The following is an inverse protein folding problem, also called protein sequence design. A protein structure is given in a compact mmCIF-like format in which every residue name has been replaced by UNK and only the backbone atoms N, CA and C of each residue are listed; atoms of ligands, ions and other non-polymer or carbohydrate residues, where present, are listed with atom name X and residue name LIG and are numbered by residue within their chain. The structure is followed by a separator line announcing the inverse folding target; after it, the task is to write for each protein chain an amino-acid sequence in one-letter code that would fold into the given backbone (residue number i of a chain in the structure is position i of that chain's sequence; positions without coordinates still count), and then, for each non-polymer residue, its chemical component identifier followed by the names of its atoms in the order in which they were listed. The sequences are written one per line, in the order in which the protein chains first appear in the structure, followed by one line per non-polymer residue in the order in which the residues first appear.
data_IF_583821922726
#
_entry.id   IF_583821922726
#
_cell.length_a   1.000
_cell.length_b   1.000
_cell.length_c   1.000
_cell.angle_alpha   90.00
_cell.angle_beta   90.00
_cell.angle_gamma   90.00
#
_symmetry.space_group_name_H-M   'P 1'
#
loop_
_entity.id
_entity.type
_entity.pdbx_description
1 polymer ?
#
# COMPACT_ATOMS: atom_id res chain seq x y z
N UNK A 1 -11.02 -15.80 6.22
CA UNK A 1 -10.88 -14.82 7.00
C UNK A 1 -11.42 -15.31 8.37
N UNK A 2 -10.58 -15.17 9.36
CA UNK A 2 -10.97 -15.24 10.94
C UNK A 2 -11.73 -13.74 10.66
N UNK A 3 -13.08 -13.98 11.74
CA UNK A 3 -13.79 -12.68 11.80
C UNK A 3 -12.78 -12.27 13.10
N UNK A 4 -13.13 -10.80 12.63
CA UNK A 4 -12.03 -9.61 14.02
C UNK A 4 -10.66 -9.41 13.49
N UNK A 5 -10.13 -10.36 11.88
CA UNK A 5 -8.93 -10.23 11.49
C UNK A 5 -8.31 -8.39 11.12
N UNK A 6 -7.44 -7.95 11.44
CA UNK A 6 -7.15 -6.49 10.92
C UNK A 6 -8.41 -5.14 11.73
N UNK A 7 -9.19 -5.26 11.92
CA UNK A 7 -10.26 -4.71 13.28
C UNK A 7 -10.30 -3.46 13.68
N UNK A 8 -8.76 -3.59 14.24
CA UNK A 8 -8.26 -2.41 14.98
C UNK A 8 -7.72 -1.41 13.56
N UNK A 9 -7.81 -1.65 12.48
CA UNK A 9 -7.39 -1.01 11.15
C UNK A 9 -8.69 -0.65 10.44
N UNK A 10 -9.61 -1.52 10.21
CA UNK A 10 -10.73 -1.51 9.76
C UNK A 10 -11.47 -0.21 10.04
N UNK A 11 -12.02 0.12 11.42
CA UNK A 11 -12.51 0.46 12.28
C UNK A 11 -12.26 2.27 11.96
N UNK A 12 -10.45 2.90 11.81
CA UNK A 12 -10.39 4.13 11.47
C UNK A 12 -10.62 4.14 10.26
N UNK A 13 -9.85 3.18 9.31
CA UNK A 13 -10.48 3.38 7.56
C UNK A 13 -12.07 3.96 7.71
N UNK A 14 -12.97 2.71 8.02
CA UNK A 14 -14.36 3.19 7.99
C UNK A 14 -14.49 4.56 8.21
N UNK A 15 -14.00 5.05 9.08
CA UNK A 15 -14.06 6.13 10.06
C UNK A 15 -14.06 7.57 8.88
N UNK A 16 -12.42 7.50 8.61
CA UNK A 16 -12.63 8.26 7.12
C UNK A 16 -13.17 8.24 6.05
N UNK A 17 -13.88 7.15 5.44
CA UNK A 17 -13.91 6.94 4.49
C UNK A 17 -15.47 7.61 4.69
N UNK A 18 -16.39 7.57 6.25
CA UNK A 18 -17.61 8.19 6.23
C UNK A 18 -17.29 9.92 6.49
N UNK A 19 -16.29 10.32 6.85
CA UNK A 19 -15.44 11.53 6.97
C UNK A 19 -15.45 12.28 5.34
N UNK A 20 -15.43 11.27 4.15
CA UNK A 20 -15.23 12.08 2.96
C UNK A 20 -13.82 11.50 2.69
N UNK A 21 -12.87 11.29 3.62
CA UNK A 21 -11.12 11.14 3.35
C UNK A 21 -11.00 9.28 2.11
N UNK A 22 -10.15 10.27 1.41
CA UNK A 22 -9.88 8.89 0.46
C UNK A 22 -8.30 8.51 1.14
N UNK A 23 -8.70 7.08 1.35
CA UNK A 23 -7.31 6.52 1.70
C UNK A 23 -6.97 5.72 0.52
N UNK A 24 -5.76 4.99 0.01
CA UNK A 24 -5.15 3.63 -0.78
C UNK A 24 -3.78 3.52 -1.17
N UNK A 25 -3.55 2.39 -1.28
CA UNK A 25 -2.34 1.53 -1.57
C UNK A 25 -1.95 1.11 -2.55
N UNK A 26 -0.53 1.15 -3.41
CA UNK A 26 -0.17 0.75 -4.33
C UNK A 26 0.74 -0.29 -3.49
N UNK A 27 0.57 -1.80 -3.76
CA UNK A 27 1.73 -2.46 -2.96
C UNK A 27 2.43 -3.24 -4.64
N UNK A 28 3.85 -2.72 -4.03
CA UNK A 28 4.70 -3.25 -5.49
C UNK A 28 4.96 -4.74 -5.14
N UNK A 29 5.20 -5.77 -6.12
CA UNK A 29 5.31 -6.84 -5.84
C UNK A 29 6.36 -7.84 -7.23
N UNK A 30 6.86 -8.75 -7.01
CA UNK A 30 7.50 -9.48 -7.81
C UNK A 30 7.25 -10.95 -7.86
N UNK A 31 7.46 -11.70 -8.91
CA UNK A 31 7.21 -12.82 -8.96
C UNK A 31 8.67 -14.04 -8.77
N UNK A 32 8.90 -14.99 -8.12
CA UNK A 32 7.82 -15.63 -7.34
C UNK A 32 7.19 -15.04 -5.90
N UNK A 33 6.29 -14.50 -5.83
CA UNK A 33 5.26 -13.97 -4.08
C UNK A 33 6.18 -14.58 -3.24
N UNK A 34 6.73 -14.08 -2.41
CA UNK A 34 6.74 -14.43 -0.49
C UNK A 34 5.07 -15.13 -0.26
N UNK A 35 5.55 -16.20 0.95
CA UNK A 35 3.98 -16.61 1.69
C UNK A 35 4.08 -15.53 2.25
N UNK A 36 4.38 -14.47 2.88
CA UNK A 36 4.04 -13.42 3.37
C UNK A 36 2.75 -12.42 2.17
N UNK A 37 3.22 -12.50 0.93
CA UNK A 37 2.65 -11.98 0.03
C UNK A 37 1.17 -12.76 0.11
N UNK A 38 1.42 -14.06 -0.31
CA UNK A 38 0.23 -14.88 -1.00
C UNK A 38 -0.59 -14.77 0.40
N UNK A 39 -0.05 -14.62 1.80
CA UNK A 39 -1.10 -14.23 2.85
C UNK A 39 -1.79 -13.27 3.33
N UNK A 40 -0.94 -11.91 2.66
CA UNK A 40 -1.96 -10.66 2.42
C UNK A 40 -3.03 -10.69 1.68
N UNK A 41 -2.46 -11.16 0.06
CA UNK A 41 -3.37 -11.18 -0.67
C UNK A 41 -4.83 -12.02 -0.04
N UNK A 42 -4.53 -13.28 0.14
CA UNK A 42 -6.08 -14.17 0.78
C UNK A 42 -6.64 -13.50 1.98
N UNK A 43 -6.05 -12.91 2.98
CA UNK A 43 -6.36 -12.51 4.74
C UNK A 43 -6.46 -11.49 4.48
N UNK A 44 -5.12 -10.13 4.57
CA UNK A 44 -5.22 -9.36 4.36
C UNK A 44 -5.93 -7.83 4.12
N UNK A 45 -5.79 -8.30 2.44
CA UNK A 45 -5.98 -6.67 1.70
C UNK A 45 -8.03 -7.26 1.56
N UNK A 46 -8.65 -8.45 1.06
CA UNK A 46 -9.76 -8.42 1.22
C UNK A 46 -10.71 -7.76 2.33
N UNK A 47 -10.47 -7.69 3.35
CA UNK A 47 -11.09 -6.89 4.59
C UNK A 47 -10.78 -5.67 4.66
N UNK A 48 -9.09 -5.04 4.26
CA UNK A 48 -9.21 -3.52 3.74
C UNK A 48 -9.62 -2.55 3.10
N UNK A 49 -10.13 -3.28 2.03
CA UNK A 49 -11.06 -3.10 0.37
C UNK A 49 -12.32 -3.19 1.09
N UNK A 50 -13.10 -3.83 1.91
CA UNK A 50 -14.46 -4.25 2.49
C UNK A 50 -14.89 -2.93 3.39
N UNK A 51 -13.35 -2.44 4.08
CA UNK A 51 -13.39 -1.17 4.69
C UNK A 51 -12.96 -0.12 3.99
N UNK A 52 -13.08 -0.26 3.07
CA UNK A 52 -12.88 1.27 2.22
C UNK A 52 -11.43 1.57 1.80
N UNK A 53 -10.74 0.60 1.74
CA UNK A 53 -9.62 1.37 0.87
C UNK A 53 -9.17 0.90 -0.11
N UNK A 54 -9.01 1.45 -1.19
CA UNK A 54 -8.45 1.56 -2.45
C UNK A 54 -6.86 0.93 -2.95
N UNK A 55 -7.03 -0.49 -2.94
CA UNK A 55 -5.80 -1.49 -2.81
C UNK A 55 -6.08 -2.02 -4.28
N UNK A 56 -4.14 -1.23 -4.53
CA UNK A 56 -4.11 -1.54 -6.10
C UNK A 56 -2.09 -2.21 -6.09
N UNK A 57 -2.32 -3.34 -7.32
CA UNK A 57 -0.92 -4.12 -7.31
C UNK A 57 -0.46 -3.83 -8.28
N UNK A 58 0.82 -3.44 -8.18
CA UNK A 58 1.72 -2.83 -9.01
C UNK A 58 2.89 -4.30 -9.59
N UNK A 59 2.88 -4.97 -10.55
CA UNK A 59 3.81 -5.89 -10.54
C UNK A 59 4.90 -6.15 -11.06
N UNK A 60 6.27 -5.15 -10.43
CA UNK A 60 7.51 -5.41 -11.49
C UNK A 60 8.01 -6.38 -11.81
N UNK A 61 7.38 -8.10 -11.93
CA UNK A 61 8.55 -8.76 -12.46
C UNK A 61 8.67 -8.60 -13.99
N UNK A 62 8.21 -8.13 -14.81
CA UNK A 62 8.63 -7.76 -16.27
C UNK A 62 9.01 -5.86 -16.75
N UNK A 63 8.87 -5.44 -15.43
CA UNK A 63 9.14 -4.01 -16.04
C UNK A 63 9.93 -3.12 -14.92
N UNK A 64 10.65 -2.30 -15.20
CA UNK A 64 11.64 -1.58 -14.77
C UNK A 64 11.14 -0.29 -14.38
N UNK A 65 10.88 0.62 -13.35
CA UNK A 65 10.21 2.21 -13.08
C UNK A 65 11.22 2.51 -12.17
N UNK A 66 11.11 3.76 -12.22
CA UNK A 66 12.27 4.67 -11.45
C UNK A 66 11.20 4.64 -10.05
N UNK A 67 11.28 3.95 -9.26
CA UNK A 67 10.75 3.72 -7.57
C UNK A 67 11.61 3.92 -7.01
N UNK A 68 11.18 4.09 -4.91
CA UNK A 68 11.73 4.07 -4.29
C UNK A 68 12.38 3.02 -3.91
N UNK A 69 13.21 3.04 -3.43
CA UNK A 69 13.59 1.38 -2.89
C UNK A 69 13.01 1.16 -0.74
N UNK A 70 12.28 2.26 -0.62
CA UNK A 70 11.62 2.13 0.24
C UNK A 70 10.24 2.32 0.41
N UNK A 71 9.17 1.87 1.62
CA UNK A 71 8.05 2.42 1.69
C UNK A 71 7.71 3.78 2.22
N UNK A 72 6.53 3.82 1.76
CA UNK A 72 6.27 5.92 2.53
C UNK A 72 4.73 5.61 2.49
N UNK A 73 4.10 6.51 3.36
CA UNK A 73 3.08 7.32 3.24
C UNK A 73 3.04 8.48 2.70
N UNK A 74 2.10 8.94 1.54
CA UNK A 74 2.21 10.34 1.48
C UNK A 74 0.85 10.82 1.82
N UNK A 75 0.82 11.80 2.63
CA UNK A 75 -1.17 12.81 3.13
C UNK A 75 -1.41 13.73 2.80
N UNK A 76 -2.42 14.44 2.56
CA UNK A 76 -2.53 15.68 1.15
C UNK A 76 -1.33 15.92 0.43
N UNK A 77 -0.33 15.37 -0.11
CA UNK A 77 0.61 15.61 -1.21
C UNK A 77 1.33 16.85 -0.26
N UNK A 78 1.75 16.60 0.80
CA UNK A 78 2.60 17.61 1.41
C UNK A 78 3.32 16.85 2.53
N UNK A 79 2.77 15.81 3.41
CA UNK A 79 3.48 14.92 4.79
C UNK A 79 3.79 13.41 4.02
N UNK A 80 5.31 13.39 4.25
CA UNK A 80 5.55 12.20 3.97
C UNK A 80 5.80 11.56 4.99
N UNK A 81 5.54 10.01 5.29
CA UNK A 81 5.90 9.54 6.19
C UNK A 81 6.62 8.30 5.62
N UNK A 82 7.58 8.17 6.23
CA UNK A 82 8.78 7.01 5.87
C UNK A 82 8.46 5.14 6.60
N UNK A 83 8.16 4.19 6.11
CA UNK A 83 7.83 2.84 6.92
C UNK A 83 8.30 2.38 6.81
N UNK A 84 9.76 2.51 8.23
CA UNK A 84 11.04 1.48 7.21
C UNK A 84 10.84 0.28 8.61
N UNK A 85 11.20 -0.91 7.45
CA UNK A 85 11.23 -1.96 8.19
C UNK A 85 12.48 -2.57 8.31
N UNK A 86 13.17 -3.94 9.08
CA UNK A 86 14.42 -4.82 9.23
C UNK A 86 14.00 -5.70 7.95
N UNK A 87 15.27 -6.29 7.64
CA UNK A 87 15.54 -7.07 6.41
C UNK A 87 14.33 -8.63 6.69
N UNK A 88 14.22 -8.76 7.88
CA UNK A 88 12.98 -9.76 8.23
C UNK A 88 11.66 -9.24 7.70
N UNK A 89 11.37 -8.12 7.39
CA UNK A 89 9.44 -7.25 7.17
C UNK A 89 9.38 -6.61 9.04
N UNK A 90 10.34 -7.08 9.63
CA UNK A 90 9.34 -6.40 11.06
C UNK A 90 9.63 -5.19 10.96
N UNK A 91 8.04 -4.37 11.27
CA UNK A 91 8.00 -2.76 11.16
C UNK A 91 9.00 -2.09 12.26
N UNK A 92 10.47 -1.01 12.02
CA UNK A 92 10.69 -0.68 13.15
C UNK A 92 10.38 0.14 13.40
N UNK A 93 10.08 1.50 12.53
CA UNK A 93 9.23 2.69 12.94
C UNK A 93 8.69 3.42 11.82
N UNK A 94 7.55 4.52 12.28
CA UNK A 94 7.56 5.46 11.11
C UNK A 94 7.74 6.95 11.41
N UNK A 95 8.30 7.50 10.62
CA UNK A 95 9.21 8.96 10.95
C UNK A 95 8.69 9.47 9.85
N UNK A 96 8.14 10.44 9.96
CA UNK A 96 7.67 11.78 9.18
C UNK A 96 9.03 12.26 8.89
N UNK A 97 8.94 12.46 7.50
CA UNK A 97 10.29 13.26 6.67
C UNK A 97 10.20 14.85 6.63
N UNK A 98 11.32 15.19 7.24
CA UNK A 98 11.42 16.61 7.43
C UNK A 98 12.00 17.32 6.32
N UNK A 99 11.32 18.42 5.35
CA UNK A 99 11.45 18.52 4.22
C UNK A 99 12.08 17.63 2.87
N UNK A 100 10.88 16.67 3.02
CA UNK A 100 10.81 16.19 1.49
C UNK A 100 10.73 16.87 0.10
N UNK A 101 11.51 15.84 -0.70
CA UNK A 101 11.26 16.79 -2.61
C UNK A 101 9.78 15.97 -2.33
N UNK A 102 8.48 16.50 -2.20
CA UNK A 102 7.39 17.05 -2.37
C UNK A 102 7.09 16.60 -3.78
N UNK A 103 7.83 17.07 -4.75
CA UNK A 103 7.87 16.71 -6.36
C UNK A 103 8.68 15.50 -6.72
N UNK A 104 9.69 14.87 -6.08
CA UNK A 104 9.95 13.39 -6.11
C UNK A 104 8.66 12.73 -5.53
N UNK A 105 8.43 12.37 -4.67
CA UNK A 105 7.45 11.52 -4.02
C UNK A 105 5.87 11.66 -5.02
N UNK A 106 5.25 12.96 -5.43
CA UNK A 106 4.26 12.91 -6.28
C UNK A 106 4.71 12.23 -7.16
N UNK A 107 5.58 12.12 -8.18
CA UNK A 107 5.96 11.36 -9.30
C UNK A 107 6.16 10.08 -8.86
N UNK A 108 6.72 9.46 -8.00
CA UNK A 108 6.37 8.07 -7.55
C UNK A 108 4.85 7.38 -7.59
N UNK A 109 4.34 8.30 -6.49
CA UNK A 109 2.68 8.32 -6.53
C UNK A 109 2.21 7.77 -7.70
N UNK A 110 2.19 8.65 -8.82
CA UNK A 110 1.58 8.97 -10.20
C UNK A 110 1.73 7.98 -11.34
N UNK A 111 3.80 7.57 -10.78
CA UNK A 111 4.22 6.32 -11.61
C UNK A 111 3.36 4.90 -11.07
N UNK A 112 3.41 5.08 -9.52
CA UNK A 112 2.91 3.61 -8.96
C UNK A 112 1.36 3.02 -9.37
N UNK A 113 0.60 4.59 -9.26
CA UNK A 113 -0.76 4.73 -9.58
C UNK A 113 -1.36 4.24 -11.23
N UNK A 114 -0.51 4.83 -12.28
CA UNK A 114 -0.86 4.40 -13.47
C UNK A 114 -0.26 3.05 -13.74
N UNK A 115 0.88 2.33 -13.28
CA UNK A 115 1.13 1.26 -13.60
C UNK A 115 0.35 -0.06 -12.71
N UNK A 116 -0.48 0.13 -11.93
CA UNK A 116 -1.14 -0.68 -10.77
C UNK A 116 -2.50 -1.02 -11.55
N UNK A 117 -2.92 -2.22 -11.14
CA UNK A 117 -4.22 -2.24 -11.29
C UNK A 117 -4.98 -2.23 -9.99
N UNK A 118 -6.11 -2.54 -9.47
CA UNK A 118 -7.18 -2.45 -8.69
C UNK A 118 -6.60 -4.27 -8.30
N UNK A 119 -6.60 -4.56 -6.70
CA UNK A 119 -6.18 -6.16 -6.76
C UNK A 119 -7.02 -6.83 -6.75
N UNK A 120 -8.48 -6.61 -6.69
CA UNK A 120 -9.62 -7.63 -8.13
C UNK A 120 -9.40 -7.62 -9.75
N UNK A 121 -8.88 -7.09 -9.66
CA UNK A 121 -8.37 -7.41 -11.17
C UNK A 121 -7.04 -8.72 -11.24
N UNK A 122 -6.60 -7.96 -10.85
CA UNK A 122 -5.32 -8.61 -10.34
C UNK A 122 -4.81 -9.98 -9.97
N UNK A 123 -6.01 -10.18 -8.96
CA UNK A 123 -6.21 -11.32 -8.29
C UNK A 123 -7.32 -12.44 -9.08
N UNK A 124 -7.84 -12.09 -10.45
CA UNK A 124 -8.82 -12.92 -11.04
C UNK A 124 -7.80 -13.28 -12.36
N UNK A 125 -6.16 -12.79 -11.89
CA UNK A 125 -5.59 -13.21 -13.57
C UNK A 125 -4.72 -14.32 -12.83
N UNK A 126 -4.48 -14.57 -11.49
CA UNK A 126 -3.11 -15.15 -11.10
C UNK A 126 -3.54 -16.19 -10.28
#
# INVERSE_FOLDING_TARGET
MPEGYNSAWHEPVRGYIAGGTSIGRVRVVQRPFTEYQRHQFAWSIPGNIEAGEDIRILDLTELELDLPSHDFWLFDDEIVVDLNFSPDGTLINLDQRENPDLLMYRKWRDTALAHAVPFNEFNART
#
